data_IF_514505100422
#
_entry.id   IF_514505100422
#
_cell.length_a   1.000
_cell.length_b   1.000
_cell.length_c   1.000
_cell.angle_alpha   90.00
_cell.angle_beta   90.00
_cell.angle_gamma   90.00
#
_symmetry.space_group_name_H-M   'P 1'
#
loop_
_entity.id
_entity.type
_entity.pdbx_description
1 polymer ?
#
# COMPACT_ATOMS: atom_id res chain seq x y z
N UNK A 1 -24.71 -9.68 15.66
CA UNK A 1 -23.24 -9.18 15.44
C UNK A 1 -22.81 -9.62 14.12
N UNK A 2 -22.44 -8.33 13.28
CA UNK A 2 -21.64 -9.19 12.23
C UNK A 2 -20.48 -10.08 12.17
N UNK A 3 -20.28 -10.64 11.22
CA UNK A 3 -19.09 -11.54 11.41
C UNK A 3 -18.43 -11.54 9.79
N UNK A 4 -16.95 -10.74 9.73
CA UNK A 4 -16.45 -10.88 8.92
C UNK A 4 -15.43 -12.42 8.52
N UNK A 5 -15.08 -12.61 7.16
CA UNK A 5 -14.26 -13.59 6.78
C UNK A 5 -13.05 -13.05 6.15
N UNK A 6 -12.24 -12.92 6.60
CA UNK A 6 -10.76 -12.24 6.18
C UNK A 6 -9.48 -13.69 5.75
N UNK A 7 -9.08 -13.42 4.78
CA UNK A 7 -8.05 -14.60 4.15
C UNK A 7 -6.59 -13.89 4.84
N UNK A 8 -5.67 -14.34 5.11
CA UNK A 8 -4.71 -13.72 5.95
C UNK A 8 -3.30 -14.45 4.88
N UNK A 9 -2.67 -13.98 4.31
CA UNK A 9 -1.33 -13.94 3.89
C UNK A 9 -0.06 -13.41 4.51
N UNK A 10 0.62 -14.30 4.96
CA UNK A 10 1.54 -13.79 6.06
C UNK A 10 2.76 -13.49 4.94
N UNK A 11 2.74 -14.24 3.94
CA UNK A 11 4.37 -14.82 2.99
C UNK A 11 5.31 -14.67 3.86
N UNK A 12 6.25 -13.76 3.21
CA UNK A 12 7.78 -14.50 3.24
C UNK A 12 8.53 -13.37 4.28
N UNK A 13 9.68 -13.42 4.54
CA UNK A 13 10.59 -12.29 5.47
C UNK A 13 9.68 -12.06 6.61
N UNK A 14 9.44 -10.58 7.00
CA UNK A 14 9.07 -10.32 8.00
C UNK A 14 7.49 -10.32 7.93
N UNK A 15 7.16 -10.67 6.85
CA UNK A 15 5.53 -10.71 6.98
C UNK A 15 4.87 -11.40 7.73
N UNK A 16 5.08 -12.68 8.30
CA UNK A 16 4.60 -13.15 9.84
C UNK A 16 4.46 -12.54 10.75
N UNK A 17 5.87 -11.98 11.17
CA UNK A 17 5.77 -11.18 12.38
C UNK A 17 4.74 -9.79 12.54
N UNK A 18 4.72 -9.11 11.11
CA UNK A 18 3.67 -7.89 11.30
C UNK A 18 2.27 -7.84 11.05
N UNK A 19 2.38 -9.57 10.57
CA UNK A 19 0.60 -9.56 9.86
C UNK A 19 0.16 -10.01 11.76
N UNK A 20 1.04 -10.58 12.50
CA UNK A 20 0.41 -11.38 13.86
C UNK A 20 -0.39 -10.32 14.77
N UNK A 21 0.71 -8.95 14.56
CA UNK A 21 0.47 -8.06 15.27
C UNK A 21 -0.89 -6.79 14.69
N UNK A 22 -0.37 -7.35 13.55
CA UNK A 22 -2.11 -6.70 12.53
C UNK A 22 -3.75 -7.19 13.13
N UNK A 23 -3.54 -8.83 13.04
CA UNK A 23 -4.41 -9.65 13.80
C UNK A 23 -5.10 -9.29 14.74
N UNK A 24 -3.76 -8.93 16.38
CA UNK A 24 -3.56 -8.64 17.35
C UNK A 24 -4.79 -7.72 17.73
N UNK A 25 -4.53 -6.42 16.85
CA UNK A 25 -4.86 -5.18 16.96
C UNK A 25 -6.54 -5.57 16.70
N UNK A 26 -6.53 -6.04 15.57
CA UNK A 26 -8.06 -6.45 14.98
C UNK A 26 -8.79 -6.94 15.59
N UNK A 27 -8.42 -7.95 16.33
CA UNK A 27 -8.97 -8.69 17.38
C UNK A 27 -9.49 -7.68 18.52
N UNK A 28 -8.60 -6.94 18.85
CA UNK A 28 -9.10 -5.50 19.76
C UNK A 28 -10.01 -5.18 19.70
N UNK A 29 -10.48 -4.38 18.34
CA UNK A 29 -10.94 -3.45 18.19
C UNK A 29 -12.57 -4.18 17.77
N UNK A 30 -12.51 -5.04 17.48
CA UNK A 30 -13.55 -6.30 16.52
C UNK A 30 -14.20 -6.71 18.27
N UNK A 31 -13.67 -6.83 19.32
CA UNK A 31 -14.41 -6.68 20.58
C UNK A 31 -15.03 -5.43 21.30
N UNK A 32 -14.01 -4.24 21.03
CA UNK A 32 -14.97 -2.96 21.19
C UNK A 32 -16.31 -2.56 20.28
N UNK A 33 -16.37 -2.97 18.92
CA UNK A 33 -16.52 -2.18 18.24
C UNK A 33 -18.19 -3.55 18.03
N UNK A 34 -18.45 -4.27 18.62
CA UNK A 34 -19.51 -5.81 18.73
C UNK A 34 -19.27 -6.62 16.98
N UNK A 35 -18.46 -6.62 16.92
CA UNK A 35 -18.26 -7.84 15.38
C UNK A 35 -17.25 -8.57 15.88
N UNK A 36 -17.50 -9.76 14.92
CA UNK A 36 -16.11 -10.54 14.46
C UNK A 36 -15.64 -10.74 13.51
N UNK A 37 -14.10 -11.36 13.62
CA UNK A 37 -13.25 -12.16 12.58
C UNK A 37 -13.20 -13.43 12.67
N UNK A 38 -13.42 -13.83 11.06
CA UNK A 38 -12.89 -15.27 11.23
C UNK A 38 -11.72 -15.04 10.36
N UNK A 39 -10.80 -15.83 10.40
CA UNK A 39 -9.11 -15.44 10.02
C UNK A 39 -9.05 -17.17 8.86
N UNK A 40 -8.73 -17.24 7.89
CA UNK A 40 -8.43 -18.52 7.48
C UNK A 40 -6.63 -17.58 6.11
N UNK A 41 -5.65 -18.75 6.78
CA UNK A 41 -4.45 -18.69 6.31
C UNK A 41 -4.27 -19.07 4.83
N UNK A 42 -3.73 -18.61 3.89
CA UNK A 42 -3.32 -19.32 3.07
C UNK A 42 -1.83 -19.14 2.44
N UNK A 43 -1.06 -19.91 1.71
CA UNK A 43 0.17 -19.90 1.30
C UNK A 43 0.75 -18.52 -0.15
N UNK A 44 1.36 -18.05 0.00
CA UNK A 44 1.90 -17.33 -1.29
C UNK A 44 3.53 -16.88 -1.11
N UNK A 45 4.12 -17.11 -2.36
CA UNK A 45 5.14 -16.12 -2.22
C UNK A 45 6.39 -17.54 -2.38
N UNK A 46 7.36 -17.00 -1.70
CA UNK A 46 8.82 -17.95 -1.21
C UNK A 46 8.18 -19.25 -0.52
N UNK A 47 7.61 -18.83 0.31
CA UNK A 47 6.94 -20.20 1.48
C UNK A 47 5.97 -20.92 0.76
N UNK A 48 5.21 -20.47 -0.30
CA UNK A 48 4.21 -21.22 -0.96
C UNK A 48 5.11 -21.85 -2.20
N UNK A 49 6.36 -21.50 -2.82
CA UNK A 49 7.34 -22.07 -3.60
C UNK A 49 7.50 -23.33 -2.90
N UNK A 50 8.61 -22.83 -1.66
CA UNK A 50 9.15 -24.16 -0.95
C UNK A 50 8.01 -25.49 -0.69
N UNK A 51 6.82 -25.08 -0.57
CA UNK A 51 6.23 -25.98 -0.19
C UNK A 51 5.18 -26.91 -0.53
N UNK A 52 4.55 -25.95 -1.81
CA UNK A 52 4.11 -26.45 -3.33
C UNK A 52 4.25 -26.37 -4.67
N UNK A 53 5.74 -25.91 -4.52
CA UNK A 53 6.38 -25.90 -6.16
C UNK A 53 6.36 -24.68 -6.85
N UNK A 54 4.75 -23.96 -6.16
CA UNK A 54 4.64 -22.49 -6.97
C UNK A 54 4.24 -21.43 -6.34
N UNK A 55 4.40 -20.27 -6.70
CA UNK A 55 4.49 -18.96 -5.94
C UNK A 55 2.96 -18.49 -5.70
N UNK A 56 1.72 -19.11 -6.19
CA UNK A 56 0.79 -18.92 -6.16
C UNK A 56 -0.43 -20.22 -6.37
N UNK A 57 -0.41 -20.96 -5.46
CA UNK A 57 -1.41 -22.06 -5.02
C UNK A 57 -3.06 -21.64 -5.49
N UNK A 58 -3.83 -22.46 -6.69
CA UNK A 58 -4.66 -22.33 -6.93
C UNK A 58 -5.80 -22.12 -5.84
N UNK A 59 -5.74 -22.87 -4.39
CA UNK A 59 -6.46 -22.65 -3.20
C UNK A 59 -6.49 -21.44 -2.35
N UNK A 60 -5.14 -20.74 -2.36
CA UNK A 60 -5.05 -19.30 -2.13
C UNK A 60 -5.96 -18.27 -2.92
N UNK A 61 -6.08 -18.22 -4.39
CA UNK A 61 -6.64 -17.32 -5.16
C UNK A 61 -8.31 -17.59 -5.00
N UNK A 62 -8.73 -18.93 -4.99
CA UNK A 62 -10.36 -19.47 -4.50
C UNK A 62 -10.10 -18.60 -3.21
N UNK A 63 -9.60 -19.12 -1.80
CA UNK A 63 -9.58 -18.55 -0.94
C UNK A 63 -10.19 -17.26 -0.79
N UNK A 64 -8.93 -16.57 -1.14
CA UNK A 64 -9.08 -14.66 -0.92
C UNK A 64 -10.68 -14.31 -2.15
N UNK A 65 -10.86 -15.13 -2.86
CA UNK A 65 -11.79 -14.55 -3.97
C UNK A 65 -13.61 -14.77 -3.25
N UNK A 66 -13.50 -15.73 -2.15
CA UNK A 66 -14.56 -16.31 -1.29
C UNK A 66 -14.60 -15.36 0.21
N UNK A 67 -13.79 -14.36 0.29
CA UNK A 67 -13.17 -13.94 1.49
C UNK A 67 -13.86 -12.80 1.05
N UNK A 68 -14.06 -11.99 2.59
CA UNK A 68 -14.58 -10.38 2.39
C UNK A 68 -13.47 -9.72 2.12
N UNK A 69 -12.45 -9.91 2.47
CA UNK A 69 -11.07 -9.08 2.26
C UNK A 69 -9.92 -10.33 2.15
N UNK A 70 -8.95 -9.72 1.90
CA UNK A 70 -7.12 -9.83 2.17
C UNK A 70 -6.42 -9.36 3.26
N UNK A 71 -5.79 -9.88 4.40
CA UNK A 71 -4.81 -8.64 5.17
C UNK A 71 -3.49 -9.82 4.21
N UNK A 72 -2.61 -9.04 4.28
CA UNK A 72 -1.01 -9.42 3.00
C UNK A 72 -0.28 -8.91 3.97
N UNK A 73 1.13 -9.89 4.12
CA UNK A 73 1.77 -9.19 4.68
C UNK A 73 3.12 -9.47 3.18
N UNK A 74 4.12 -9.84 3.09
CA UNK A 74 5.32 -9.58 2.00
C UNK A 74 5.61 -10.72 1.37
N UNK A 75 6.20 -10.29 0.48
CA UNK A 75 6.67 -11.78 0.01
C UNK A 75 7.98 -11.52 -0.72
N UNK A 76 8.78 -12.38 -1.44
CA UNK A 76 10.12 -12.39 -1.95
C UNK A 76 11.13 -12.52 -0.87
N UNK A 77 12.16 -12.37 -1.68
CA UNK A 77 13.67 -13.02 -0.78
C UNK A 77 14.71 -13.25 -1.31
N UNK A 78 16.19 -13.24 -1.67
CA UNK A 78 17.17 -13.63 -2.32
C UNK A 78 17.40 -14.59 -2.19
N UNK A 79 16.69 -16.10 -1.79
CA UNK A 79 16.64 -17.28 -1.49
C UNK A 79 16.21 -17.72 -3.58
N UNK A 80 15.25 -17.01 -4.15
CA UNK A 80 14.04 -17.52 -5.20
C UNK A 80 14.51 -16.34 -6.29
N UNK A 81 15.67 -15.43 -6.56
CA UNK A 81 16.08 -14.70 -7.41
C UNK A 81 16.29 -15.55 -8.59
N UNK A 82 16.87 -16.84 -8.13
CA UNK A 82 17.82 -17.31 -9.82
C UNK A 82 16.55 -18.80 -10.22
N UNK A 83 15.29 -18.67 -9.56
CA UNK A 83 14.72 -19.19 -10.59
C UNK A 83 14.01 -18.70 -11.77
N UNK A 84 13.78 -19.38 -12.53
CA UNK A 84 12.92 -19.42 -13.42
C UNK A 84 11.49 -18.18 -13.51
N UNK A 85 11.33 -17.07 -14.16
CA UNK A 85 10.51 -16.30 -14.36
C UNK A 85 9.24 -16.82 -13.71
N UNK A 86 8.76 -17.47 -14.05
CA UNK A 86 7.60 -17.93 -13.61
C UNK A 86 7.14 -18.58 -12.41
N UNK A 87 8.32 -19.04 -11.53
CA UNK A 87 8.13 -19.30 -10.90
C UNK A 87 8.66 -18.27 -9.24
N UNK A 88 9.11 -17.59 -9.76
CA UNK A 88 9.65 -16.20 -8.79
C UNK A 88 8.04 -15.48 -8.14
N UNK A 89 8.44 -15.15 -6.62
CA UNK A 89 7.17 -14.98 -5.59
C UNK A 89 6.77 -13.20 -6.49
N UNK A 90 7.35 -12.76 -7.09
CA UNK A 90 7.02 -11.27 -8.16
C UNK A 90 6.03 -11.55 -8.71
N UNK A 91 6.21 -12.83 -9.58
CA UNK A 91 5.35 -13.15 -10.68
C UNK A 91 3.58 -13.40 -10.08
N UNK A 92 4.02 -14.38 -9.20
CA UNK A 92 2.69 -14.98 -8.15
C UNK A 92 2.05 -13.33 -8.03
N UNK A 93 2.95 -12.53 -7.09
CA UNK A 93 2.14 -11.35 -6.82
C UNK A 93 1.22 -10.82 -7.90
N UNK A 94 2.37 -10.71 -9.14
CA UNK A 94 1.43 -9.78 -10.43
C UNK A 94 0.01 -10.79 -10.85
N UNK A 95 0.71 -11.81 -11.02
CA UNK A 95 -0.76 -12.95 -11.25
C UNK A 95 -1.66 -12.63 -10.12
N UNK A 96 -1.50 -12.95 -8.86
CA UNK A 96 -2.80 -12.33 -7.56
C UNK A 96 -3.73 -11.29 -7.93
N UNK A 97 -2.97 -10.01 -8.07
CA UNK A 97 -3.34 -8.87 -8.46
C UNK A 97 -4.03 -9.04 -9.49
N UNK A 98 -4.02 -9.47 -10.90
CA UNK A 98 -4.67 -9.46 -11.94
C UNK A 98 -5.75 -10.65 -11.83
N UNK A 99 -5.48 -11.77 -10.89
CA UNK A 99 -6.79 -12.66 -11.26
C UNK A 99 -7.55 -12.08 -9.43
N UNK A 100 -7.25 -11.60 -8.66
CA UNK A 100 -8.11 -10.35 -7.88
C UNK A 100 -8.68 -9.35 -8.82
N UNK A 101 -8.47 -8.93 -9.80
CA UNK A 101 -8.89 -7.76 -10.43
C UNK A 101 -8.37 -6.42 -9.59
N UNK A 102 -7.92 -6.13 -9.27
CA UNK A 102 -7.27 -5.14 -8.19
C UNK A 102 -6.76 -4.22 -8.77
N UNK A 103 -7.53 -3.24 -9.65
CA UNK A 103 -6.70 -2.22 -10.19
C UNK A 103 -6.16 -1.08 -9.97
N UNK A 104 -7.09 -0.61 -8.29
CA UNK A 104 -6.75 0.94 -7.80
C UNK A 104 -5.70 0.27 -6.76
N UNK A 105 -4.87 0.79 -6.94
CA UNK A 105 -3.59 0.39 -5.23
C UNK A 105 -3.34 2.34 -4.59
N UNK A 106 -4.27 2.09 -3.24
CA UNK A 106 -4.43 3.60 -2.48
C UNK A 106 -3.08 3.63 -1.75
N UNK A 107 -2.18 4.49 -2.10
CA UNK A 107 -1.17 4.41 -0.62
C UNK A 107 -1.03 5.88 -0.25
N UNK A 108 -1.58 5.90 0.83
CA UNK A 108 -1.69 7.05 1.82
C UNK A 108 -0.55 7.36 2.74
N UNK A 109 0.35 8.74 2.06
CA UNK A 109 1.31 9.12 2.86
C UNK A 109 1.36 10.46 4.02
N UNK A 110 1.25 10.16 5.28
CA UNK A 110 0.56 11.02 6.33
C UNK A 110 1.56 11.17 7.08
N UNK A 111 2.08 12.19 7.53
CA UNK A 111 3.33 12.64 8.20
C UNK A 111 2.33 13.12 9.45
N UNK A 112 2.92 12.38 10.57
CA UNK A 112 2.49 12.61 12.20
C UNK A 112 3.45 13.61 13.00
N UNK A 113 2.37 14.48 13.33
CA UNK A 113 3.13 15.82 14.33
C UNK A 113 4.51 15.09 14.88
N UNK A 114 4.14 13.95 15.42
CA UNK A 114 4.89 13.53 16.68
C UNK A 114 6.32 12.91 16.16
N UNK A 115 6.47 12.69 14.41
CA UNK A 115 7.31 12.03 13.49
C UNK A 115 8.02 13.09 12.94
N UNK A 116 7.90 14.11 12.91
CA UNK A 116 8.68 15.19 12.45
C UNK A 116 9.88 15.26 11.89
N UNK A 117 11.06 15.10 13.55
CA UNK A 117 12.36 14.50 13.40
C UNK A 117 12.67 13.05 13.11
N UNK A 118 11.91 12.23 12.60
CA UNK A 118 12.39 11.08 11.65
C UNK A 118 12.78 10.98 9.90
N UNK A 119 12.23 12.06 9.64
CA UNK A 119 12.22 12.72 8.22
C UNK A 119 13.39 13.04 7.96
N UNK A 120 14.16 12.83 7.18
CA UNK A 120 15.38 13.40 6.41
C UNK A 120 15.50 15.00 6.29
N UNK A 121 13.54 15.28 5.84
CA UNK A 121 13.45 16.53 5.48
C UNK A 121 12.74 17.60 6.62
N UNK A 122 13.32 18.73 6.22
CA UNK A 122 12.85 19.67 7.06
C UNK A 122 11.24 20.38 8.03
N UNK A 123 11.17 19.95 9.03
CA UNK A 123 9.91 19.62 9.57
C UNK A 123 9.22 20.98 8.86
N UNK A 124 9.46 22.20 8.45
CA UNK A 124 8.33 23.09 7.79
C UNK A 124 8.05 22.67 6.40
N UNK A 125 9.15 22.19 5.95
CA UNK A 125 8.63 21.14 4.86
C UNK A 125 7.52 20.07 4.41
N UNK A 126 7.71 19.29 5.84
CA UNK A 126 6.53 17.96 5.89
C UNK A 126 5.43 18.33 6.58
N UNK A 127 5.94 19.07 7.41
CA UNK A 127 4.09 19.25 8.81
C UNK A 127 3.22 20.02 8.06
N UNK A 128 2.23 18.67 8.33
CA UNK A 128 0.86 19.03 7.60
C UNK A 128 0.70 17.96 6.27
N UNK A 129 2.01 17.38 5.99
CA UNK A 129 1.47 16.54 4.54
C UNK A 129 0.64 15.69 4.91
N UNK A 130 -0.65 15.55 3.93
CA UNK A 130 -1.18 14.17 3.74
C UNK A 130 -1.62 14.08 2.15
N UNK A 131 -0.60 13.30 1.58
CA UNK A 131 -0.81 12.66 0.15
C UNK A 131 -1.50 11.61 -0.26
N UNK A 132 -2.63 11.20 -0.95
CA UNK A 132 -2.54 9.92 -1.14
C UNK A 132 -2.59 10.09 -2.45
N UNK A 133 -1.70 8.55 -2.88
CA UNK A 133 -1.17 8.55 -4.50
C UNK A 133 -2.00 6.82 -4.76
N UNK A 134 -2.73 7.43 -5.55
CA UNK A 134 -3.92 6.49 -6.38
C UNK A 134 -2.98 6.00 -7.37
N UNK A 135 -2.49 4.78 -7.46
CA UNK A 135 -1.17 3.96 -8.49
C UNK A 135 -2.44 2.90 -9.23
N UNK A 136 -2.46 2.91 -10.72
CA UNK A 136 -3.23 1.94 -11.18
C UNK A 136 -2.08 0.67 -11.43
N UNK A 137 -2.60 -0.62 -10.31
CA UNK A 137 -1.95 -1.52 -10.37
C UNK A 137 -1.71 -3.35 -11.41
N UNK A 138 -2.53 -3.25 -12.06
CA UNK A 138 -2.59 -4.43 -13.35
C UNK A 138 -2.68 -4.27 -14.68
N UNK A 139 -2.09 -3.13 -14.84
CA UNK A 139 -1.79 -2.35 -16.45
C UNK A 139 -0.21 -1.97 -16.56
N UNK A 140 0.24 -1.26 -17.73
CA UNK A 140 1.39 -0.68 -18.16
C UNK A 140 2.23 -1.44 -18.60
N UNK A 141 3.61 -1.17 -18.13
CA UNK A 141 4.79 -1.84 -18.31
C UNK A 141 5.23 -3.08 -17.57
N UNK A 142 4.64 -3.51 -16.31
CA UNK A 142 4.28 -4.43 -15.69
C UNK A 142 3.63 -5.94 -16.32
N UNK A 143 2.74 -5.52 -17.18
CA UNK A 143 1.85 -6.30 -17.62
C UNK A 143 1.32 -6.48 -19.09
N UNK A 144 2.11 -5.25 -20.08
CA UNK A 144 2.09 -5.09 -20.85
C UNK A 144 3.31 -6.08 -22.04
N UNK A 145 2.31 -6.40 -23.24
CA UNK A 145 2.85 -7.37 -23.88
C UNK A 145 3.33 -6.87 -25.67
N UNK A 146 3.88 -7.35 -26.74
CA UNK A 146 5.50 -8.14 -26.35
C UNK A 146 6.30 -7.71 -25.28
N UNK A 147 7.14 -9.19 -24.39
CA UNK A 147 8.35 -8.55 -23.57
C UNK A 147 9.03 -9.65 -23.79
N UNK A 148 10.73 -9.47 -24.12
CA UNK A 148 11.26 -10.32 -23.89
C UNK A 148 13.14 -9.90 -23.15
N UNK A 149 13.72 -11.09 -23.27
CA UNK A 149 14.79 -10.72 -22.93
C UNK A 149 15.53 -12.05 -23.59
N UNK A 150 16.70 -12.01 -24.66
CA UNK A 150 17.59 -13.08 -24.87
C UNK A 150 18.86 -13.38 -24.78
N UNK A 151 18.90 -12.91 -23.78
CA UNK A 151 20.53 -12.21 -23.50
C UNK A 151 21.48 -11.02 -23.71
N UNK A 152 20.79 -10.27 -25.48
CA UNK A 152 22.03 -9.54 -26.13
C UNK A 152 20.63 -8.10 -26.27
N UNK A 153 19.20 -8.58 -26.31
CA UNK A 153 18.34 -7.91 -26.48
C UNK A 153 17.26 -7.63 -25.58
N UNK A 154 16.79 -6.80 -24.74
CA UNK A 154 15.23 -7.14 -23.49
C UNK A 154 14.71 -5.25 -23.62
N UNK A 155 13.35 -5.94 -23.82
CA UNK A 155 12.46 -4.85 -24.15
C UNK A 155 11.18 -4.99 -23.26
N UNK A 156 9.97 -4.61 -23.05
CA UNK A 156 9.19 -4.46 -22.61
C UNK A 156 8.24 -3.33 -22.98
N UNK A 157 6.71 -3.89 -23.39
CA UNK A 157 5.57 -2.69 -23.64
C UNK A 157 5.03 -2.18 -22.92
N UNK A 158 4.84 -0.74 -22.41
CA UNK A 158 3.83 -0.41 -21.54
C UNK A 158 2.31 0.05 -22.49
N UNK A 159 1.32 -0.64 -21.83
CA UNK A 159 0.08 -0.22 -22.76
C UNK A 159 -1.14 0.02 -21.23
N UNK A 160 -1.61 1.18 -22.01
CA UNK A 160 -2.72 1.19 -20.98
C UNK A 160 -4.04 1.32 -22.56
N UNK A 161 -5.38 0.88 -22.06
CA UNK A 161 -5.86 1.39 -22.67
C UNK A 161 -7.35 2.68 -22.42
N UNK A 162 -7.75 3.47 -22.57
CA UNK A 162 -8.72 3.96 -22.90
C UNK A 162 -9.51 3.80 -21.46
N UNK A 163 -10.40 2.41 -21.40
CA UNK A 163 -11.19 2.33 -19.90
C UNK A 163 -10.08 2.18 -18.86
N UNK A 164 -9.30 1.58 -18.87
CA UNK A 164 -8.09 1.46 -17.95
C UNK A 164 -8.04 2.71 -16.76
N UNK A 165 -7.98 3.57 -17.85
CA UNK A 165 -7.35 5.15 -17.45
C UNK A 165 -8.77 5.55 -16.87
N UNK A 166 -10.11 5.46 -17.40
CA UNK A 166 -11.02 6.08 -16.92
C UNK A 166 -11.41 5.68 -15.18
N UNK A 167 -11.45 3.99 -15.46
CA UNK A 167 -11.27 3.79 -13.96
C UNK A 167 -10.72 3.98 -13.09
N UNK A 168 -9.60 4.22 -13.34
CA UNK A 168 -8.60 4.43 -12.20
C UNK A 168 -8.39 6.00 -12.03
N UNK A 169 -9.27 6.77 -12.82
CA UNK A 169 -9.46 8.37 -12.56
C UNK A 169 -10.41 8.87 -11.83
N UNK A 170 -11.38 7.88 -12.26
CA UNK A 170 -12.86 7.89 -11.48
C UNK A 170 -12.61 7.86 -10.19
N UNK A 171 -11.97 6.58 -9.33
CA UNK A 171 -11.14 6.19 -8.03
C UNK A 171 -10.60 7.65 -7.42
N UNK A 172 -9.52 8.13 -8.63
CA UNK A 172 -9.27 9.68 -8.23
C UNK A 172 -9.78 10.44 -7.69
N UNK A 173 -10.97 10.89 -8.66
CA UNK A 173 -11.65 11.81 -8.25
C UNK A 173 -12.52 11.54 -7.09
N UNK A 174 -13.08 10.50 -7.15
CA UNK A 174 -13.73 10.06 -5.79
C UNK A 174 -13.64 10.06 -4.65
N UNK A 175 -12.05 9.82 -4.69
CA UNK A 175 -11.48 10.12 -3.31
C UNK A 175 -10.98 11.54 -2.95
N UNK A 176 -10.70 12.16 -4.25
CA UNK A 176 -10.57 13.56 -4.13
C UNK A 176 -11.92 14.59 -3.56
N UNK A 177 -12.90 13.99 -3.83
CA UNK A 177 -14.32 14.49 -3.66
C UNK A 177 -14.52 14.78 -2.13
N UNK A 178 -13.86 13.59 -1.34
CA UNK A 178 -13.90 13.33 0.12
C UNK A 178 -13.08 14.11 1.09
N UNK A 179 -11.85 14.81 -0.11
CA UNK A 179 -10.55 15.38 0.49
C UNK A 179 -10.78 16.86 -0.04
N UNK A 180 -9.39 17.58 -0.56
CA UNK A 180 -9.27 18.87 -0.69
C UNK A 180 -9.32 19.32 -1.93
N UNK A 181 -10.06 18.07 -2.73
CA UNK A 181 -10.82 18.68 -4.10
C UNK A 181 -9.85 19.00 -5.08
N UNK A 182 -8.35 18.20 -5.16
CA UNK A 182 -7.24 18.89 -5.79
C UNK A 182 -7.03 16.95 -6.14
N UNK A 183 -6.72 16.93 -7.68
CA UNK A 183 -6.21 15.73 -8.53
C UNK A 183 -4.79 16.54 -9.36
N UNK A 184 -3.67 15.71 -9.02
CA UNK A 184 -2.27 15.88 -9.71
C UNK A 184 -2.37 14.68 -10.71
N UNK A 185 -2.84 14.60 -11.96
CA UNK A 185 -2.71 13.78 -12.60
C UNK A 185 -0.78 13.53 -13.43
N UNK A 186 -0.10 12.36 -13.10
CA UNK A 186 1.01 12.50 -13.09
C UNK A 186 1.80 10.87 -14.52
N UNK A 187 2.10 11.58 -15.36
CA UNK A 187 2.46 11.14 -16.80
C UNK A 187 4.19 11.47 -17.35
N UNK A 188 4.18 11.29 -18.20
CA UNK A 188 5.54 11.24 -19.21
C UNK A 188 4.84 11.65 -20.98
N UNK A 189 3.95 12.79 -20.91
CA UNK A 189 2.91 12.90 -22.08
C UNK A 189 3.70 13.60 -23.33
N UNK A 190 5.44 14.17 -22.84
CA UNK A 190 5.81 14.80 -23.75
C UNK A 190 7.11 14.36 -24.27
N UNK A 191 6.86 12.68 -23.99
CA UNK A 191 7.70 11.47 -24.62
C UNK A 191 6.89 10.92 -25.01
N UNK A 192 6.07 10.06 -24.05
CA UNK A 192 5.13 9.10 -24.24
C UNK A 192 3.84 8.80 -24.91
N UNK A 193 3.65 8.65 -26.27
CA UNK A 193 2.34 7.85 -26.53
C UNK A 193 1.16 7.41 -25.75
N UNK A 194 1.46 6.47 -25.05
CA UNK A 194 0.60 5.96 -23.96
C UNK A 194 0.39 7.24 -22.60
N UNK A 195 1.19 7.88 -22.76
CA UNK A 195 1.11 8.96 -21.45
C UNK A 195 0.08 10.07 -22.20
N UNK A 196 0.02 10.48 -23.31
CA UNK A 196 -0.75 11.14 -24.17
C UNK A 196 -2.15 10.66 -23.90
N UNK A 197 -2.40 9.82 -24.09
CA UNK A 197 -3.44 9.05 -24.01
C UNK A 197 -4.08 9.01 -22.75
N UNK A 198 -3.20 8.81 -21.90
CA UNK A 198 -3.72 9.00 -20.27
C UNK A 198 -3.70 10.48 -20.12
N UNK A 199 -3.18 11.25 -20.20
CA UNK A 199 -3.61 12.87 -20.15
C UNK A 199 -4.78 13.21 -20.74
N UNK A 200 -4.77 12.64 -22.68
CA UNK A 200 -6.23 13.74 -22.86
C UNK A 200 -7.86 12.51 -22.20
N UNK A 201 -7.52 11.63 -21.98
CA UNK A 201 -8.69 10.34 -20.54
C UNK A 201 -8.96 11.38 -19.72
N UNK A 202 -7.81 11.77 -18.58
CA UNK A 202 -7.71 12.54 -17.49
C UNK A 202 -8.46 13.97 -17.58
N UNK A 203 -8.46 15.02 -18.62
CA UNK A 203 -8.95 15.66 -19.44
C UNK A 203 -10.38 15.67 -19.67
N UNK A 204 -10.74 14.47 -20.31
CA UNK A 204 -11.91 14.72 -21.02
C UNK A 204 -12.78 13.97 -19.29
N UNK A 205 -12.35 13.16 -18.14
CA UNK A 205 -12.95 12.92 -17.28
C UNK A 205 -13.44 13.92 -16.31
N UNK A 206 -12.13 14.83 -16.43
CA UNK A 206 -12.68 15.83 -15.24
C UNK A 206 -13.95 16.62 -15.44
N UNK A 207 -14.71 16.42 -16.83
CA UNK A 207 -16.05 17.60 -16.92
C UNK A 207 -16.83 16.28 -16.25
N UNK A 208 -16.59 15.54 -15.74
CA UNK A 208 -17.90 14.39 -14.85
C UNK A 208 -17.62 15.67 -13.16
N UNK A 209 -16.52 15.62 -13.03
CA UNK A 209 -16.13 16.11 -11.87
C UNK A 209 -15.86 18.12 -11.55
N UNK A 210 -16.72 18.80 -12.13
CA UNK A 210 -16.64 19.90 -12.17
C UNK A 210 -15.93 20.67 -10.53
N UNK A 211 -16.39 20.00 -8.96
CA UNK A 211 -16.01 20.35 -8.09
C UNK A 211 -14.25 20.60 -7.55
N UNK A 212 -13.94 19.15 -8.33
CA UNK A 212 -11.84 18.70 -8.71
C UNK A 212 -11.15 19.51 -9.15
N UNK A 213 -10.17 20.23 -8.59
CA UNK A 213 -9.22 20.94 -9.71
C UNK A 213 -8.29 19.73 -10.13
N UNK A 214 -8.43 19.52 -11.38
CA UNK A 214 -7.59 19.29 -12.23
C UNK A 214 -5.98 19.46 -12.83
N UNK A 215 -4.45 18.95 -12.18
CA UNK A 215 -3.67 19.55 -12.32
C UNK A 215 -2.81 18.40 -13.49
N UNK A 216 -1.58 19.11 -14.08
CA UNK A 216 -0.85 17.76 -14.78
C UNK A 216 0.83 18.01 -14.84
N UNK A 217 1.21 16.73 -14.02
CA UNK A 217 2.76 17.00 -13.90
C UNK A 217 3.40 15.98 -14.74
N UNK A 218 4.74 16.07 -15.06
CA UNK A 218 5.27 15.21 -16.09
C UNK A 218 6.09 14.42 -14.35
N UNK A 219 6.29 13.32 -14.42
CA UNK A 219 6.56 12.45 -13.12
C UNK A 219 8.27 12.45 -13.06
N UNK A 220 9.07 13.65 -13.66
CA UNK A 220 10.40 13.55 -12.97
C UNK A 220 9.96 15.02 -12.19
N UNK A 221 9.20 15.44 -12.77
CA UNK A 221 9.17 16.95 -12.03
C UNK A 221 8.23 16.46 -10.47
N UNK A 222 7.45 15.80 -10.46
CA UNK A 222 6.41 15.28 -9.52
C UNK A 222 7.65 14.60 -8.30
N UNK A 223 8.10 13.99 -8.92
CA UNK A 223 9.72 13.51 -7.83
C UNK A 223 10.59 14.72 -7.25
N UNK A 224 10.34 15.61 -7.98
CA UNK A 224 11.34 16.62 -7.34
C UNK A 224 10.65 17.57 -6.30
N UNK A 225 9.41 17.79 -6.43
CA UNK A 225 7.93 18.50 -6.30
C UNK A 225 7.71 17.95 -4.75
N UNK A 226 7.91 16.15 -4.87
CA UNK A 226 7.16 15.48 -3.30
C UNK A 226 8.25 15.63 -2.64
N UNK A 227 9.65 16.06 -3.00
CA UNK A 227 10.66 16.45 -1.72
C UNK A 227 10.88 18.32 -1.88
N UNK A 228 10.48 18.87 -2.81
CA UNK A 228 10.48 20.77 -2.37
C UNK A 228 9.09 20.69 -1.73
N UNK A 229 8.38 20.56 -2.07
CA UNK A 229 6.87 20.90 -1.58
C UNK A 229 6.14 20.20 -1.85
N UNK A 230 5.93 19.00 -0.88
CA UNK A 230 4.76 17.97 -0.93
C UNK A 230 3.81 17.94 -0.55
N UNK A 231 3.25 19.67 0.45
CA UNK A 231 1.90 19.98 0.50
C UNK A 231 0.88 20.33 -0.86
N UNK A 232 1.67 20.36 -1.85
CA UNK A 232 0.71 21.42 -2.77
C UNK A 232 -0.26 19.83 -3.29
N UNK A 233 0.29 18.50 -3.08
CA UNK A 233 -0.53 17.37 -3.59
C UNK A 233 -1.80 17.17 -2.61
N UNK A 234 -2.78 16.79 -2.70
CA UNK A 234 -3.54 16.23 -2.52
C UNK A 234 -3.75 14.37 -3.12
N UNK A 235 -4.58 14.32 -4.03
CA UNK A 235 -4.51 13.31 -4.81
C UNK A 235 -3.69 13.13 -5.79
N UNK A 236 -2.73 12.00 -6.23
CA UNK A 236 -1.51 11.94 -7.05
C UNK A 236 -2.23 10.82 -7.34
N UNK A 237 -2.46 10.49 -9.23
CA UNK A 237 -2.91 9.48 -9.96
C UNK A 237 -1.77 9.85 -11.16
N UNK A 238 -1.75 7.66 -11.60
CA UNK A 238 -0.74 7.80 -12.22
C UNK A 238 -0.47 5.89 -12.71
N UNK A 239 0.47 6.01 -13.49
CA UNK A 239 0.39 5.16 -13.90
C UNK A 239 1.06 3.90 -13.01
N UNK A 240 1.08 2.40 -13.29
CA UNK A 240 1.36 1.49 -12.31
C UNK A 240 3.20 1.34 -12.10
N UNK A 241 4.22 1.57 -12.70
CA UNK A 241 5.65 1.78 -12.48
C UNK A 241 5.96 3.46 -12.03
N UNK A 242 5.32 4.82 -12.61
CA UNK A 242 5.49 5.73 -12.19
C UNK A 242 4.95 6.06 -10.35
N UNK A 243 3.84 5.34 -9.99
CA UNK A 243 2.83 4.98 -8.80
C UNK A 243 3.92 4.39 -7.94
N UNK A 244 4.94 3.53 -8.64
CA UNK A 244 5.31 2.64 -7.99
C UNK A 244 6.58 3.82 -7.07
N UNK A 245 7.27 4.19 -8.38
CA UNK A 245 8.48 5.17 -7.61
C UNK A 245 8.24 5.77 -6.90
N UNK A 246 6.75 6.92 -7.51
CA UNK A 246 6.38 8.45 -6.82
C UNK A 246 6.20 7.67 -4.53
N UNK A 247 5.51 6.80 -4.88
CA UNK A 247 4.78 6.32 -3.61
C UNK A 247 6.47 6.33 -2.12
N UNK A 248 7.14 5.40 -3.10
CA UNK A 248 8.01 5.33 -2.52
C UNK A 248 9.14 6.75 -1.87
N UNK A 249 9.05 7.39 -3.13
CA UNK A 249 9.52 9.05 -2.70
C UNK A 249 8.94 9.21 -1.73
N UNK A 250 7.40 9.41 -1.34
CA UNK A 250 6.35 9.87 -0.55
C UNK A 250 6.67 9.15 0.65
N UNK A 251 7.53 7.75 0.43
CA UNK A 251 7.82 7.23 1.98
C UNK A 251 8.52 8.04 2.65
N UNK A 252 10.10 8.39 2.00
CA UNK A 252 10.95 9.17 2.35
C UNK A 252 9.93 10.37 3.36
N UNK A 253 9.20 10.81 2.70
CA UNK A 253 8.78 12.56 3.24
C UNK A 253 7.94 12.16 4.63
N UNK A 254 7.41 10.98 4.96
CA UNK A 254 6.86 10.48 6.04
C UNK A 254 7.65 10.14 6.73
N UNK A 255 9.01 9.88 6.49
CA UNK A 255 10.37 8.99 7.20
C UNK A 255 10.83 7.67 7.49
N UNK A 256 9.46 7.09 7.51
CA UNK A 256 9.82 5.60 7.34
C UNK A 256 8.80 4.91 6.45
N UNK A 257 9.17 3.61 4.95
CA UNK A 257 8.74 3.21 4.77
C UNK A 257 7.55 1.85 5.45
N UNK A 258 7.99 1.46 6.68
CA UNK A 258 7.22 1.02 7.69
C UNK A 258 6.19 1.84 8.57
N UNK A 259 5.91 3.26 8.28
CA UNK A 259 4.34 4.22 8.12
C UNK A 259 3.29 3.74 7.39
N UNK A 260 3.90 3.43 6.33
CA UNK A 260 2.85 3.42 5.01
C UNK A 260 2.12 2.56 4.65
N UNK A 261 0.73 2.22 5.04
CA UNK A 261 0.32 1.23 4.22
C UNK A 261 -0.71 1.21 2.77
N UNK A 262 -1.20 0.35 2.86
CA UNK A 262 -2.03 0.27 1.09
C UNK A 262 -3.04 -0.82 0.95
N UNK A 263 -3.61 -0.31 0.10
CA UNK A 263 -5.08 -0.98 0.39
C UNK A 263 -5.34 -1.02 -1.76
N UNK A 264 -5.27 -2.29 -2.22
CA UNK A 264 -5.32 -2.46 -3.53
C UNK A 264 -6.66 -2.87 -4.04
N UNK A 265 -7.27 -2.08 -4.62
CA UNK A 265 -9.51 -2.28 -4.66
C UNK A 265 -9.29 -2.40 -6.02
N UNK A 266 -10.53 -3.22 -6.20
CA UNK A 266 -11.14 -3.58 -7.69
C UNK A 266 -12.53 -4.34 -7.64
N UNK A 267 -13.04 -4.33 -8.48
CA UNK A 267 -14.72 -4.68 -8.57
C UNK A 267 -14.96 -6.31 -7.55
N UNK A 268 -13.87 -6.80 -7.22
CA UNK A 268 -14.21 -8.48 -6.84
C UNK A 268 -13.88 -8.53 -5.49
N UNK A 269 -12.87 -7.86 -4.83
CA UNK A 269 -12.12 -8.28 -3.66
C UNK A 269 -11.24 -7.21 -3.59
N UNK A 270 -10.57 -6.86 -1.89
CA UNK A 270 -9.43 -5.79 -1.43
C UNK A 270 -8.50 -6.53 -0.89
N UNK A 271 -7.30 -5.92 -1.10
CA UNK A 271 -6.08 -6.61 -0.39
C UNK A 271 -5.91 -5.54 -0.09
N UNK A 272 -5.00 -5.68 1.60
CA UNK A 272 -4.66 -4.75 2.26
C UNK A 272 -2.99 -5.25 2.55
N UNK A 273 -2.26 -4.38 2.44
CA UNK A 273 -1.01 -4.64 2.16
C UNK A 273 0.03 -3.68 2.86
N UNK A 274 1.39 -3.40 3.68
CA UNK A 274 2.27 -2.65 3.66
C UNK A 274 2.40 -2.18 2.55
N UNK A 275 3.22 -1.65 1.89
CA UNK A 275 4.45 -0.78 0.94
C UNK A 275 5.34 -1.36 0.82
N UNK A 276 6.23 -1.54 2.05
CA UNK A 276 7.27 -2.16 2.10
C UNK A 276 7.48 -3.70 1.21
N UNK A 277 8.45 -4.35 0.97
CA UNK A 277 9.08 -5.89 0.66
C UNK A 277 8.61 -6.63 2.36
N UNK A 278 9.56 -7.63 1.95
CA UNK A 278 9.77 -8.77 3.22
C UNK A 278 10.55 -8.59 3.87
N UNK A 279 11.95 -7.41 3.67
CA UNK A 279 13.45 -7.37 4.21
C UNK A 279 13.60 -8.28 5.09
N UNK A 280 14.20 -9.18 3.93
CA UNK A 280 14.99 -10.54 4.78
C UNK A 280 15.62 -10.43 5.44
N UNK A 281 16.63 -9.41 5.44
CA UNK A 281 17.67 -8.73 6.12
C UNK A 281 17.86 -9.03 7.97
N UNK A 282 16.31 -8.25 8.19
CA UNK A 282 16.38 -8.03 9.65
C UNK A 282 14.83 -9.32 10.01
N UNK A 283 14.10 -10.51 8.87
CA UNK A 283 13.58 -11.04 9.42
C UNK A 283 13.93 -12.32 10.76
N UNK A 284 13.28 -12.65 11.31
CA UNK A 284 13.47 -12.92 12.64
C UNK A 284 13.85 -12.32 13.78
N UNK A 285 14.30 -10.78 13.53
CA UNK A 285 15.20 -10.44 14.63
C UNK A 285 13.93 -9.68 15.73
N UNK A 286 13.04 -9.54 14.92
CA UNK A 286 11.55 -9.24 15.89
C UNK A 286 11.55 -7.84 16.17
N UNK A 287 12.41 -7.16 15.24
CA UNK A 287 12.95 -5.51 14.94
C UNK A 287 11.79 -4.73 13.93
N UNK A 288 10.40 -5.41 12.86
CA UNK A 288 10.18 -5.22 11.79
C UNK A 288 8.84 -3.87 12.69
N UNK A 289 9.03 -2.79 11.80
CA UNK A 289 7.90 -1.67 12.42
C UNK A 289 6.22 -2.57 11.83
N UNK A 290 5.76 -3.02 12.82
CA UNK A 290 3.98 -3.51 12.26
C UNK A 290 3.36 -2.33 11.67
N UNK A 291 3.94 -1.50 12.45
CA UNK A 291 2.62 0.26 12.37
C UNK A 291 1.79 0.11 10.26
N UNK A 292 2.68 -0.01 9.85
CA UNK A 292 2.30 -0.02 8.35
C UNK A 292 0.79 -1.08 7.74
N UNK A 293 1.25 -2.65 8.83
CA UNK A 293 0.06 -3.84 8.56
C UNK A 293 -0.78 -3.24 8.78
N UNK A 294 -1.02 -2.81 10.44
CA UNK A 294 -2.00 -2.78 11.35
C UNK A 294 -2.71 -1.32 10.31
N UNK A 295 -2.08 -0.15 9.67
CA UNK A 295 -2.70 1.16 9.34
C UNK A 295 -3.58 0.60 7.87
N UNK A 296 -2.91 -0.62 7.28
CA UNK A 296 -3.62 -1.53 5.99
C UNK A 296 -4.87 -1.90 6.70
N UNK A 297 -4.71 -2.89 7.89
CA UNK A 297 -5.83 -3.25 8.32
C UNK A 297 -6.87 -2.33 8.46
N UNK A 298 -6.48 -1.20 9.02
CA UNK A 298 -7.65 0.25 9.37
C UNK A 298 -8.12 0.43 8.10
N UNK A 299 -7.20 0.25 7.10
CA UNK A 299 -7.74 0.87 5.81
C UNK A 299 -8.56 0.04 5.39
N UNK A 300 -8.48 -1.46 5.71
CA UNK A 300 -9.64 -2.73 5.47
C UNK A 300 -11.22 -2.75 6.10
N UNK A 301 -10.60 -2.40 7.34
CA UNK A 301 -12.00 -1.84 8.24
C UNK A 301 -12.70 -0.60 7.68
N UNK A 302 -12.19 0.43 7.16
CA UNK A 302 -12.77 1.18 6.37
C UNK A 302 -13.64 1.50 5.00
N UNK A 303 -12.77 0.46 4.01
CA UNK A 303 -12.90 0.75 2.78
C UNK A 303 -13.66 -0.10 2.47
N UNK A 304 -13.35 -1.85 2.79
CA UNK A 304 -14.36 -3.03 2.66
C UNK A 304 -15.20 -2.96 3.67
N UNK A 305 -15.36 -2.91 4.79
CA UNK A 305 -16.00 -3.58 6.56
C UNK A 305 -17.02 -2.68 6.81
N UNK A 306 -16.91 -1.50 6.14
CA UNK A 306 -17.72 -0.36 7.11
C UNK A 306 -17.52 -0.38 8.36
N UNK A 307 -16.61 -0.40 9.12
CA UNK A 307 -16.18 -0.51 10.11
C UNK A 307 -15.06 1.18 10.51
N UNK A 308 -15.80 2.18 10.05
CA UNK A 308 -15.21 3.33 10.09
C UNK A 308 -14.50 3.51 11.38
N UNK A 309 -15.81 3.20 12.85
CA UNK A 309 -15.60 3.27 14.07
C UNK A 309 -14.01 2.65 14.51
N UNK A 310 -14.10 1.72 13.99
CA UNK A 310 -13.12 0.38 14.34
C UNK A 310 -11.70 1.31 13.89
N UNK A 311 -12.00 1.59 12.57
CA UNK A 311 -10.59 2.20 11.96
C UNK A 311 -10.30 3.27 12.57
N UNK A 312 -11.11 4.25 13.19
CA UNK A 312 -10.65 5.42 13.68
C UNK A 312 -9.97 5.27 15.09
N UNK A 313 -10.25 4.03 15.72
CA UNK A 313 -9.69 3.71 17.31
C UNK A 313 -8.23 3.02 17.03
N UNK A 314 -7.86 2.31 16.08
CA UNK A 314 -6.73 2.05 15.60
C UNK A 314 -5.63 3.23 15.25
N UNK A 315 -6.15 4.53 14.50
CA UNK A 315 -5.70 5.09 13.75
C UNK A 315 -5.14 6.19 15.33
N UNK A 316 -6.22 6.37 16.04
CA UNK A 316 -6.07 6.99 17.29
C UNK A 316 -5.36 6.08 17.97
N UNK A 317 -5.14 5.43 18.12
CA UNK A 317 -4.23 4.75 19.51
C UNK A 317 -2.54 4.77 18.46
N UNK A 318 -2.70 4.60 17.80
CA UNK A 318 -1.24 4.71 17.17
C UNK A 318 -0.65 6.01 17.29
N UNK A 319 -1.28 7.12 16.61
CA UNK A 319 -1.17 8.33 17.08
C UNK A 319 -1.18 8.73 18.56
N UNK A 320 -1.29 8.00 18.98
CA UNK A 320 -1.47 8.74 21.17
C UNK A 320 -0.27 7.76 21.30
N UNK A 321 0.14 6.62 20.75
CA UNK A 321 1.41 5.87 21.03
C UNK A 321 2.74 6.51 20.95
N UNK A 322 2.65 6.97 20.04
CA UNK A 322 4.28 7.95 19.02
C UNK A 322 3.36 9.33 19.89
N UNK A 323 2.62 9.98 20.17
CA UNK A 323 2.58 11.11 20.85
C UNK A 323 3.62 11.02 22.21
N UNK A 324 2.96 9.58 22.56
CA UNK A 324 3.83 9.25 24.28
C UNK A 324 5.40 8.83 24.39
N UNK A 325 5.82 9.00 23.01
CA UNK A 325 6.88 8.93 22.66
C UNK A 325 7.86 7.43 22.42
N UNK A 326 6.69 6.34 22.44
CA UNK A 326 7.44 5.21 21.58
C UNK A 326 7.20 4.69 20.14
N UNK A 327 8.28 4.55 19.97
CA UNK A 327 9.14 4.02 18.53
C UNK A 327 9.49 3.26 18.18
N UNK A 328 9.19 2.42 16.81
CA UNK A 328 10.35 1.14 16.83
C UNK A 328 11.68 1.88 16.60
N UNK A 329 12.63 0.96 16.13
CA UNK A 329 13.75 1.38 15.86
C UNK A 329 14.18 1.92 14.48
N UNK A 330 13.13 1.65 13.49
CA UNK A 330 13.20 2.49 12.41
C UNK A 330 12.92 4.27 12.54
N UNK A 331 11.89 4.51 13.17
CA UNK A 331 11.37 5.78 13.81
C UNK A 331 12.10 6.40 15.26
N UNK A 332 13.28 6.04 15.67
CA UNK A 332 13.55 6.35 16.25
C UNK A 332 14.80 7.59 16.50
N UNK A 333 14.36 8.64 16.82
CA UNK A 333 15.14 9.72 16.70
C UNK A 333 15.66 10.13 18.51
N UNK A 334 15.80 11.27 18.26
CA UNK A 334 16.39 11.35 19.89
C UNK A 334 15.70 12.30 20.67
N UNK A 335 13.73 11.94 20.63
CA UNK A 335 13.11 12.26 21.19
C UNK A 335 11.83 10.97 21.56
N UNK A 336 12.68 9.75 21.04
CA UNK A 336 11.99 8.55 21.51
C UNK A 336 12.07 8.24 23.35
N UNK A 337 11.00 8.17 23.94
CA UNK A 337 10.35 7.74 25.45
C UNK A 337 11.59 6.30 25.61
N UNK A 338 11.06 5.21 24.57
CA UNK A 338 11.76 4.14 24.36
C UNK A 338 11.09 3.43 23.10
N UNK A 339 11.94 2.57 22.62
CA UNK A 339 12.32 2.10 21.40
C UNK A 339 11.91 0.62 21.31
N UNK A 340 11.08 0.41 20.79
CA UNK A 340 10.02 -0.79 20.89
C UNK A 340 10.56 -1.76 19.70
N UNK A 341 10.19 -3.26 20.30
CA UNK A 341 10.31 -4.24 18.93
C UNK A 341 9.27 -4.16 18.66
N UNK A 342 8.48 -5.33 17.24
CA UNK A 342 7.71 -5.77 16.80
C UNK A 342 6.22 -6.07 17.42
N UNK A 343 6.93 -7.01 18.52
CA UNK A 343 5.68 -7.43 19.69
C UNK A 343 5.25 -6.37 20.54
N UNK A 344 6.61 -5.47 20.57
CA UNK A 344 6.17 -4.47 22.15
C UNK A 344 5.14 -3.42 21.26
N UNK A 345 5.88 -2.98 20.12
CA UNK A 345 4.35 -1.84 19.49
C UNK A 345 3.59 -2.61 19.21
N UNK A 346 3.08 -3.65 18.79
CA UNK A 346 1.98 -4.19 18.44
C UNK A 346 0.73 -4.39 20.03
N UNK A 347 1.17 -4.64 21.17
CA UNK A 347 0.93 -4.44 22.07
C UNK A 347 0.52 -3.49 22.95
N UNK A 348 1.61 -2.41 22.52
CA UNK A 348 1.20 -1.02 23.03
C UNK A 348 0.26 -0.27 22.48
N UNK A 349 -0.20 -0.59 21.28
CA UNK A 349 -1.21 -0.01 20.12
C UNK A 349 -2.37 -0.99 20.66
N UNK A 350 -2.55 -2.27 21.03
CA UNK A 350 -3.82 -2.83 22.06
C UNK A 350 -3.62 -2.15 23.36
N UNK A 351 -2.84 -1.58 24.18
CA UNK A 351 -2.83 -0.95 25.05
C UNK A 351 -3.61 0.72 24.76
N UNK A 352 -3.29 0.92 24.03
CA UNK A 352 -4.44 2.52 23.95
C UNK A 352 -5.49 1.92 23.17
N UNK A 353 -6.14 1.11 22.48
CA UNK A 353 -6.97 0.67 21.64
C UNK A 353 -8.16 0.11 23.27
N UNK A 354 -7.27 -0.04 24.73
CA UNK A 354 -8.52 -0.72 25.67
C UNK A 354 -8.73 0.44 26.87
N UNK A 355 -7.58 2.36 26.41
CA UNK A 355 -8.21 2.77 27.12
C UNK A 355 -9.11 3.19 27.11
#
# INVERSE_FOLDING_TARGET
MKNYNISIIKGDGIGPEIVDEAIKVLNAVAKKCDFTLSYKEYLMGGIAIDTTGVPLPEETVEGVLNSDACLFGAIGGAKWDNLPRDLRPETGLLNFREKMGVYANLRPAIVYDELLNASTLKPEVIKGCDIMVVRELIGGIYFGKPRANDGFKAFNTMVYTKPEIIRIGKTAFELAMKRDKRVCSVDKANVLEVSQLWRDTMNELSSEYPEVELSHMYVDNAAMQLVRNPKQFDVIVTGNIFGDILSDTASMVVGSIGLLPSASTGDKTAIYEPIHGSAPDIAGLGIANPIATILSAAMMLKYTLNEQKASDMIEKAIKDALKDGYRTKDLAAFDAKEVLNCVAMGNKIVEYINK
#
